data_IF_811312120261
#
_entry.id   IF_811312120261
#
_cell.length_a   1.000
_cell.length_b   1.000
_cell.length_c   1.000
_cell.angle_alpha   90.00
_cell.angle_beta   90.00
_cell.angle_gamma   90.00
#
_symmetry.space_group_name_H-M   'P 1'
#
loop_
_entity.id
_entity.type
_entity.pdbx_description
1 polymer ?
#
# COMPACT_ATOMS: atom_id res chain seq x y z
N UNK A 1 -25.51 36.79 -8.80
CA UNK A 1 -25.45 37.71 -8.03
C UNK A 1 -23.84 38.19 -7.37
N UNK A 2 -23.66 39.28 -7.74
CA UNK A 2 -22.65 40.56 -7.58
C UNK A 2 -22.50 41.28 -8.52
N UNK A 3 -23.77 42.02 -8.77
CA UNK A 3 -23.57 43.06 -9.44
C UNK A 3 -24.43 44.28 -9.27
N UNK A 4 -24.33 44.93 -7.71
CA UNK A 4 -25.05 45.78 -6.81
C UNK A 4 -23.50 46.61 -5.87
N UNK A 5 -22.66 46.91 -6.56
CA UNK A 5 -22.20 48.15 -5.67
C UNK A 5 -20.81 48.96 -6.56
N UNK A 6 -21.76 49.42 -7.41
CA UNK A 6 -21.05 50.77 -7.90
C UNK A 6 -22.23 51.96 -7.63
N UNK A 7 -22.33 52.53 -6.58
CA UNK A 7 -22.66 53.17 -5.74
C UNK A 7 -22.00 54.72 -6.15
N UNK A 8 -22.12 55.52 -7.12
CA UNK A 8 -22.41 57.13 -7.40
C UNK A 8 -21.65 57.86 -6.92
N UNK A 9 -20.50 58.16 -7.23
CA UNK A 9 -19.36 59.32 -6.69
C UNK A 9 -19.10 60.24 -7.70
N UNK A 10 -19.62 60.53 -8.46
CA UNK A 10 -19.49 61.37 -9.55
C UNK A 10 -20.58 62.96 -8.85
N UNK A 11 -19.41 63.61 -8.63
CA UNK A 11 -19.74 64.72 -8.10
C UNK A 11 -20.61 65.47 -9.28
N UNK A 12 -21.71 65.89 -10.00
CA UNK A 12 -21.80 67.30 -10.50
C UNK A 12 -21.38 68.16 -10.35
N UNK A 13 -20.38 68.75 -11.11
CA UNK A 13 -20.13 69.77 -11.01
C UNK A 13 -20.70 70.88 -12.15
N UNK A 14 -21.91 72.42 -11.41
CA UNK A 14 -23.00 72.52 -12.05
C UNK A 14 -21.97 73.57 -12.85
N UNK A 15 -22.14 73.74 -14.42
CA UNK A 15 -21.78 74.87 -15.20
C UNK A 15 -21.81 75.74 -14.84
N UNK A 16 -21.03 77.30 -15.16
CA UNK A 16 -21.87 78.62 -14.29
C UNK A 16 -22.58 78.82 -15.64
N UNK A 17 -23.81 79.24 -14.88
CA UNK A 17 -24.78 80.44 -15.32
C UNK A 17 -23.96 81.72 -16.76
N UNK A 18 -24.62 82.17 -17.42
CA UNK A 18 -23.96 83.70 -18.07
C UNK A 18 -24.36 83.94 -16.90
N UNK A 19 -23.07 85.32 -17.23
CA UNK A 19 -22.97 86.60 -16.51
C UNK A 19 -24.25 87.52 -16.54
N UNK A 20 -24.97 88.36 -15.34
CA UNK A 20 -25.36 89.72 -15.79
C UNK A 20 -24.42 90.63 -15.73
N UNK A 21 -24.08 91.50 -16.53
CA UNK A 21 -24.28 92.54 -16.76
C UNK A 21 -24.46 93.59 -15.51
N UNK A 22 -23.78 93.96 -14.48
CA UNK A 22 -23.75 95.49 -13.96
C UNK A 22 -22.91 95.82 -13.67
N UNK A 23 -22.25 97.26 -14.21
CA UNK A 23 -21.96 98.88 -13.65
C UNK A 23 -20.67 99.01 -13.25
N UNK A 24 -19.70 99.99 -13.72
CA UNK A 24 -18.38 99.98 -12.84
C UNK A 24 -18.35 100.41 -11.44
N UNK A 25 -17.86 99.26 -10.91
CA UNK A 25 -17.44 99.64 -9.20
C UNK A 25 -16.03 100.25 -9.26
N UNK A 26 -16.95 101.50 -8.55
CA UNK A 26 -16.10 102.66 -8.16
C UNK A 26 -14.77 102.78 -6.72
N UNK A 27 -14.83 101.17 -6.80
CA UNK A 27 -13.93 100.87 -5.51
C UNK A 27 -12.90 99.31 -5.69
N UNK A 28 -11.64 100.16 -5.28
CA UNK A 28 -11.11 98.51 -5.38
C UNK A 28 -11.48 97.25 -4.24
N UNK A 29 -11.60 96.22 -4.74
CA UNK A 29 -11.80 95.12 -3.87
C UNK A 29 -11.20 95.27 -2.20
N UNK A 30 -11.71 95.24 -1.31
CA UNK A 30 -11.72 94.87 -0.45
C UNK A 30 -10.60 93.62 0.10
N UNK A 31 -9.19 94.05 0.95
CA UNK A 31 -8.45 92.57 1.16
C UNK A 31 -9.53 91.60 2.19
N UNK A 32 -8.96 90.37 1.38
CA UNK A 32 -9.49 89.19 2.32
C UNK A 32 -9.60 89.18 3.33
N UNK A 33 -10.70 89.15 4.47
CA UNK A 33 -10.22 89.23 6.38
C UNK A 33 -9.21 88.41 6.72
N UNK A 34 -7.35 88.90 6.77
CA UNK A 34 -6.43 88.62 7.50
C UNK A 34 -7.63 87.69 8.68
N UNK A 35 -7.68 86.32 8.67
CA UNK A 35 -8.25 85.65 9.84
C UNK A 35 -6.59 85.60 11.05
N UNK A 36 -7.06 86.31 12.68
CA UNK A 36 -5.98 85.94 13.44
C UNK A 36 -5.27 84.81 13.23
N UNK A 37 -3.95 84.33 13.63
CA UNK A 37 -3.12 83.62 13.39
C UNK A 37 -3.42 83.03 14.79
N UNK A 38 -3.77 81.76 15.28
CA UNK A 38 -3.89 81.35 16.12
C UNK A 38 -2.15 80.92 16.68
N UNK A 39 -2.27 81.85 17.94
CA UNK A 39 -0.44 81.46 18.36
C UNK A 39 -0.76 80.54 19.49
N UNK A 40 -0.58 79.28 18.94
CA UNK A 40 -0.58 77.76 19.61
C UNK A 40 0.73 78.21 20.60
N UNK A 41 0.91 78.00 21.48
CA UNK A 41 1.91 77.58 22.40
C UNK A 41 2.79 76.33 22.26
N UNK A 42 3.91 77.11 22.47
CA UNK A 42 5.03 75.91 21.57
C UNK A 42 4.74 74.46 22.87
N UNK A 43 3.81 73.78 22.33
CA UNK A 43 3.35 72.47 23.46
C UNK A 43 4.50 71.96 23.26
N UNK A 44 5.92 71.61 22.97
CA UNK A 44 7.00 70.29 22.98
C UNK A 44 8.45 71.61 23.54
N UNK A 45 9.25 70.96 24.02
CA UNK A 45 10.32 70.53 24.00
C UNK A 45 11.13 71.02 23.02
N UNK A 46 11.91 71.59 22.87
CA UNK A 46 13.47 71.34 21.50
C UNK A 46 13.95 69.96 21.78
N UNK A 47 13.82 68.93 20.68
CA UNK A 47 13.92 67.89 20.86
C UNK A 47 15.60 68.39 19.94
N UNK A 48 16.32 67.51 20.59
CA UNK A 48 17.68 67.88 19.89
C UNK A 48 18.29 66.72 18.94
N UNK A 49 18.70 67.19 17.74
CA UNK A 49 18.45 66.86 16.30
C UNK A 49 19.27 65.17 16.85
N UNK A 50 18.55 64.29 16.32
CA UNK A 50 18.78 63.05 16.44
C UNK A 50 20.35 62.80 15.91
N UNK A 51 21.17 62.02 16.49
CA UNK A 51 22.63 61.12 16.14
C UNK A 51 22.31 59.69 15.49
N UNK A 52 22.51 60.44 13.58
CA UNK A 52 22.20 59.02 13.48
C UNK A 52 23.23 58.15 12.48
N UNK A 53 23.22 56.97 13.12
CA UNK A 53 24.39 55.76 12.44
C UNK A 53 24.65 56.25 11.70
N UNK A 54 26.45 55.16 11.33
CA UNK A 54 26.79 55.57 9.93
C UNK A 54 26.16 54.71 8.74
N UNK A 55 25.45 53.56 9.24
CA UNK A 55 24.88 52.93 8.04
C UNK A 55 23.57 53.51 7.58
N UNK A 56 23.12 54.55 8.80
CA UNK A 56 21.94 55.09 8.90
C UNK A 56 22.34 55.98 7.60
N UNK A 57 23.20 57.33 7.90
CA UNK A 57 24.08 57.74 6.80
C UNK A 57 24.08 57.61 5.58
N UNK A 58 25.19 56.50 5.32
CA UNK A 58 25.51 56.04 3.84
C UNK A 58 23.88 55.36 3.21
N UNK A 59 23.04 54.84 3.78
CA UNK A 59 21.88 54.16 3.40
C UNK A 59 20.89 55.80 2.63
N UNK A 60 21.45 56.68 3.78
CA UNK A 60 20.79 58.44 2.89
C UNK A 60 20.94 59.05 2.01
N UNK A 61 22.58 58.71 1.97
CA UNK A 61 23.32 59.33 0.87
C UNK A 61 22.74 58.40 -1.03
N UNK A 62 23.34 56.74 -0.48
CA UNK A 62 22.46 55.88 -1.62
C UNK A 62 21.81 55.07 -1.26
N UNK A 63 20.32 55.15 -1.23
CA UNK A 63 19.28 53.95 -0.81
C UNK A 63 19.55 52.91 -1.82
N UNK A 64 19.67 53.14 -3.23
CA UNK A 64 19.71 51.62 -3.83
C UNK A 64 21.14 50.90 -3.40
N UNK A 65 22.30 51.65 -3.25
CA UNK A 65 23.64 51.07 -3.60
C UNK A 65 23.63 50.48 -1.98
N UNK A 66 23.54 51.21 -0.89
CA UNK A 66 23.91 50.67 0.69
C UNK A 66 22.68 49.93 1.18
N UNK A 67 21.78 49.44 0.70
CA UNK A 67 20.80 49.10 1.23
C UNK A 67 21.16 47.33 2.13
N UNK A 68 20.99 47.49 3.17
CA UNK A 68 21.62 46.65 4.34
C UNK A 68 20.38 44.88 3.93
N UNK A 69 21.90 43.90 4.03
CA UNK A 69 21.18 42.72 3.59
C UNK A 69 20.95 41.89 5.01
N UNK A 70 21.04 42.05 5.80
CA UNK A 70 20.95 41.62 7.37
C UNK A 70 19.43 42.73 7.67
N UNK A 71 18.44 41.53 8.21
CA UNK A 71 17.13 42.25 9.24
C UNK A 71 17.71 43.44 10.53
N UNK A 72 18.57 42.72 11.29
CA UNK A 72 18.51 44.27 12.22
C UNK A 72 19.25 44.96 12.28
N UNK A 73 19.67 45.32 10.95
CA UNK A 73 20.67 46.48 10.49
C UNK A 73 19.70 46.99 9.54
N UNK A 74 18.33 46.56 9.10
CA UNK A 74 17.64 47.12 8.26
C UNK A 74 16.46 48.02 9.30
N UNK A 75 16.04 47.58 10.84
CA UNK A 75 15.65 47.64 11.55
C UNK A 75 16.31 48.73 12.67
N UNK A 76 17.60 48.66 12.66
CA UNK A 76 18.00 49.63 12.83
C UNK A 76 18.22 51.26 12.33
N UNK A 77 18.35 51.11 11.25
CA UNK A 77 18.12 52.47 10.12
C UNK A 77 16.67 52.42 10.18
N UNK A 78 16.06 51.61 10.27
CA UNK A 78 13.70 52.33 10.17
C UNK A 78 13.96 52.84 11.47
N UNK A 79 14.32 52.77 12.67
CA UNK A 79 14.60 53.34 14.06
C UNK A 79 14.67 54.49 13.35
N UNK A 80 16.12 55.00 13.47
CA UNK A 80 16.62 56.16 12.98
C UNK A 80 16.22 56.76 12.15
N UNK A 81 15.42 56.60 10.84
CA UNK A 81 14.77 57.32 9.93
C UNK A 81 13.62 57.49 9.98
N UNK A 82 12.78 56.78 11.06
CA UNK A 82 11.64 57.56 11.97
C UNK A 82 11.72 58.24 13.07
N UNK A 83 12.99 58.60 14.18
CA UNK A 83 13.39 59.32 14.87
C UNK A 83 13.63 61.01 13.96
N UNK A 84 14.66 60.86 12.87
CA UNK A 84 14.84 62.07 12.10
C UNK A 84 13.60 62.53 11.25
N UNK A 85 12.97 61.65 10.84
CA UNK A 85 11.16 62.04 10.11
C UNK A 85 10.34 62.94 11.15
N UNK A 86 10.40 62.32 12.48
CA UNK A 86 9.73 62.95 13.79
C UNK A 86 10.52 64.69 14.10
N UNK A 87 11.92 64.45 14.18
CA UNK A 87 12.83 65.61 14.41
C UNK A 87 12.04 66.72 13.19
N UNK A 88 12.18 66.44 11.90
CA UNK A 88 11.88 67.44 10.68
C UNK A 88 10.63 67.80 10.65
N UNK A 89 9.48 67.15 10.97
CA UNK A 89 8.02 67.42 11.13
C UNK A 89 7.76 68.46 12.20
N UNK A 90 8.60 68.11 13.37
CA UNK A 90 8.32 69.10 14.19
C UNK A 90 8.67 70.36 14.42
N UNK A 91 10.15 70.46 13.17
CA UNK A 91 10.96 71.39 12.87
C UNK A 91 10.20 72.31 11.83
N UNK A 92 8.92 71.51 10.99
CA UNK A 92 8.16 72.15 9.99
C UNK A 92 8.83 71.98 8.86
N UNK A 93 9.95 71.11 8.40
CA UNK A 93 10.91 70.91 7.16
C UNK A 93 10.01 69.81 6.46
N UNK A 94 8.88 70.13 5.78
CA UNK A 94 8.13 68.64 5.38
C UNK A 94 8.87 68.62 4.22
N UNK A 95 9.45 68.91 2.95
CA UNK A 95 9.99 68.64 1.97
C UNK A 95 11.12 67.43 2.10
N UNK A 96 12.27 67.82 3.76
CA UNK A 96 12.68 66.95 3.89
C UNK A 96 12.62 65.77 4.20
N UNK A 97 11.58 65.88 5.70
CA UNK A 97 10.57 64.69 6.34
C UNK A 97 10.03 63.93 5.15
N UNK A 98 9.57 64.11 4.06
CA UNK A 98 9.01 63.77 2.82
C UNK A 98 10.22 61.92 2.15
N UNK A 99 11.36 63.45 1.91
CA UNK A 99 12.38 61.96 1.26
C UNK A 99 12.57 61.07 2.95
N UNK A 100 12.97 61.15 3.54
CA UNK A 100 12.74 60.84 4.57
C UNK A 100 11.81 59.29 4.94
N UNK A 101 10.44 59.81 4.36
CA UNK A 101 9.55 58.78 4.65
C UNK A 101 9.56 57.84 3.53
N UNK A 102 9.90 58.53 2.03
CA UNK A 102 10.21 57.32 1.25
C UNK A 102 10.74 56.35 1.08
N UNK A 103 12.51 56.75 2.05
CA UNK A 103 13.97 55.74 2.10
C UNK A 103 12.62 54.91 3.24
N UNK A 104 12.02 55.37 3.88
CA UNK A 104 11.47 54.23 5.27
C UNK A 104 10.88 53.40 4.78
N UNK A 105 10.26 53.71 3.55
CA UNK A 105 9.18 52.74 2.39
C UNK A 105 10.28 51.58 1.71
N UNK A 106 11.00 52.24 1.77
CA UNK A 106 12.13 51.07 0.96
C UNK A 106 12.48 50.56 1.66
N UNK A 107 13.08 50.50 3.02
CA UNK A 107 13.83 50.09 4.07
C UNK A 107 12.28 49.00 4.89
N UNK A 108 11.30 49.26 4.54
CA UNK A 108 9.95 48.72 5.17
C UNK A 108 9.74 47.43 4.31
N UNK A 109 9.97 47.59 3.11
CA UNK A 109 9.57 46.83 2.19
C UNK A 109 10.63 46.07 1.66
N UNK A 110 11.90 46.20 2.11
CA UNK A 110 13.10 45.06 2.01
C UNK A 110 13.48 44.41 3.41
N UNK A 111 12.75 44.64 4.53
CA UNK A 111 12.48 44.01 5.74
C UNK A 111 11.53 43.04 5.62
N UNK A 112 10.45 43.46 4.88
CA UNK A 112 9.22 42.70 4.30
C UNK A 112 9.53 41.67 3.70
N UNK A 113 10.49 42.01 2.23
CA UNK A 113 11.23 40.76 1.91
C UNK A 113 11.92 39.96 2.35
N UNK A 114 13.28 40.43 3.71
CA UNK A 114 13.82 39.61 4.38
C UNK A 114 13.02 38.58 5.19
N UNK A 115 12.12 39.03 5.63
CA UNK A 115 11.27 38.12 6.47
C UNK A 115 10.22 37.19 5.94
N UNK A 116 10.10 37.32 4.66
CA UNK A 116 9.19 36.57 3.61
C UNK A 116 10.29 35.44 3.02
N UNK A 117 11.69 35.92 3.04
CA UNK A 117 12.77 34.85 2.97
C UNK A 117 12.55 33.87 3.52
N UNK A 118 12.94 34.62 5.10
CA UNK A 118 12.81 33.45 6.19
C UNK A 118 11.92 32.66 6.74
N UNK A 119 10.75 32.67 5.94
CA UNK A 119 9.94 32.62 6.78
C UNK A 119 9.44 31.22 5.73
N UNK A 120 10.01 31.29 4.17
CA UNK A 120 9.70 30.24 2.96
C UNK A 120 10.87 29.37 3.31
N UNK A 121 12.19 29.93 3.71
CA UNK A 121 13.25 28.26 4.62
C UNK A 121 12.89 28.05 4.85
N UNK A 122 12.07 28.65 6.31
CA UNK A 122 11.79 27.55 7.53
C UNK A 122 10.67 26.51 6.57
N UNK A 123 9.86 26.73 6.01
CA UNK A 123 8.70 26.37 4.97
C UNK A 123 9.58 25.18 4.26
N UNK A 124 10.33 25.60 3.42
CA UNK A 124 11.17 24.50 2.69
C UNK A 124 11.64 23.02 3.57
N UNK A 125 12.21 23.91 4.76
CA UNK A 125 12.95 23.46 5.65
C UNK A 125 12.03 22.09 6.86
N UNK A 126 10.71 22.32 6.58
CA UNK A 126 9.57 21.71 7.38
C UNK A 126 9.03 21.20 6.30
N UNK A 127 8.82 21.46 5.27
CA UNK A 127 8.27 20.42 4.32
C UNK A 127 9.40 19.02 4.15
N UNK A 128 10.77 19.38 3.96
CA UNK A 128 11.78 18.41 3.97
C UNK A 128 11.73 17.07 4.86
N UNK A 129 11.90 17.59 6.28
CA UNK A 129 11.82 17.01 7.16
C UNK A 129 10.79 16.41 6.82
N UNK A 130 9.34 16.55 6.95
CA UNK A 130 8.42 16.01 6.61
C UNK A 130 8.35 14.78 5.07
N UNK A 131 8.70 15.48 4.32
CA UNK A 131 9.17 14.74 3.36
C UNK A 131 9.58 12.97 3.65
N UNK A 132 11.07 13.55 4.58
CA UNK A 132 11.85 12.23 4.95
C UNK A 132 11.21 11.55 5.86
N UNK A 133 10.32 11.73 6.74
CA UNK A 133 9.49 11.44 7.76
C UNK A 133 8.89 10.17 7.19
N UNK A 134 7.48 10.95 6.09
CA UNK A 134 7.13 9.95 5.09
C UNK A 134 7.73 8.83 4.92
N UNK A 135 8.69 9.11 3.81
CA UNK A 135 10.24 8.09 3.10
C UNK A 135 10.25 7.23 4.01
N UNK A 136 10.73 7.30 5.40
CA UNK A 136 11.24 5.80 6.18
C UNK A 136 9.80 5.63 6.59
N UNK A 137 8.70 5.96 6.73
CA UNK A 137 7.49 5.34 7.09
C UNK A 137 7.17 4.32 5.54
N UNK A 138 7.39 4.83 4.55
CA UNK A 138 7.17 3.77 3.31
C UNK A 138 8.35 3.09 3.70
N UNK A 139 9.54 3.03 3.79
CA UNK A 139 10.25 1.93 3.28
C UNK A 139 10.35 0.90 4.59
N UNK A 140 9.57 1.43 5.08
CA UNK A 140 9.43 0.44 6.93
C UNK A 140 8.11 -0.43 6.34
N UNK A 141 7.28 0.22 5.66
CA UNK A 141 5.79 -0.88 5.42
C UNK A 141 6.66 -1.65 3.87
N UNK A 142 7.18 -1.10 3.21
CA UNK A 142 7.59 -2.14 2.00
C UNK A 142 8.25 -3.04 2.28
N UNK A 143 9.32 -2.94 3.65
CA UNK A 143 10.25 -3.87 4.03
C UNK A 143 9.79 -4.76 4.79
N UNK A 144 8.61 -4.54 5.46
CA UNK A 144 7.88 -5.50 5.66
C UNK A 144 6.71 -6.24 4.92
N UNK A 145 6.39 -5.91 4.11
CA UNK A 145 5.58 -6.67 3.21
C UNK A 145 6.16 -7.13 2.32
N UNK A 146 7.81 -7.07 2.17
CA UNK A 146 8.97 -7.67 1.22
C UNK A 146 8.98 -9.12 2.25
N UNK A 147 9.47 -8.75 3.28
CA UNK A 147 9.49 -9.98 4.26
C UNK A 147 8.22 -11.05 4.47
N UNK A 148 7.12 -10.36 4.47
CA UNK A 148 5.69 -11.11 4.40
C UNK A 148 5.49 -11.89 2.94
N UNK A 149 5.68 -11.34 1.86
CA UNK A 149 5.72 -11.62 0.39
C UNK A 149 7.01 -12.83 0.37
N UNK A 150 8.16 -12.80 0.61
CA UNK A 150 9.17 -13.80 1.01
C UNK A 150 8.71 -15.10 1.39
N UNK A 151 7.90 -14.69 2.96
CA UNK A 151 6.96 -16.11 3.56
C UNK A 151 6.50 -17.24 2.69
N UNK A 152 5.15 -15.99 1.96
CA UNK A 152 4.45 -16.73 1.36
C UNK A 152 5.21 -17.05 0.17
N UNK A 153 5.45 -16.59 -0.79
CA UNK A 153 6.65 -17.70 -1.84
C UNK A 153 7.36 -18.75 -1.16
N UNK A 154 8.09 -19.26 -0.14
CA UNK A 154 8.74 -20.22 0.62
C UNK A 154 7.27 -20.93 0.97
N UNK A 155 6.56 -20.48 1.51
CA UNK A 155 5.14 -21.36 2.01
C UNK A 155 4.61 -22.42 0.48
N UNK A 156 4.46 -21.21 -0.44
CA UNK A 156 3.66 -21.42 -1.88
C UNK A 156 4.74 -22.41 -2.25
N UNK A 157 5.97 -22.68 -2.53
CA UNK A 157 7.18 -23.37 -2.85
C UNK A 157 6.82 -24.57 -2.59
N UNK A 158 7.16 -24.54 -0.94
CA UNK A 158 6.66 -26.16 -0.41
C UNK A 158 5.89 -26.70 -0.70
N UNK A 159 4.23 -25.81 -0.23
CA UNK A 159 3.35 -26.74 -0.71
C UNK A 159 3.22 -27.15 -1.96
N UNK A 160 3.79 -26.53 -3.16
CA UNK A 160 3.65 -26.98 -4.37
C UNK A 160 4.56 -28.48 -4.61
N UNK A 161 5.66 -28.64 -3.86
CA UNK A 161 6.41 -29.72 -3.81
C UNK A 161 5.83 -30.79 -3.45
N UNK A 162 5.11 -30.44 -1.82
CA UNK A 162 4.42 -31.31 -1.03
C UNK A 162 3.49 -32.09 -2.23
N UNK A 163 2.72 -31.33 -2.64
CA UNK A 163 1.74 -31.57 -4.04
C UNK A 163 2.20 -32.47 -4.69
N UNK A 164 3.64 -32.28 -5.55
CA UNK A 164 3.94 -32.86 -6.40
C UNK A 164 4.18 -34.25 -6.48
N UNK A 165 5.29 -34.10 -5.54
CA UNK A 165 5.61 -35.31 -4.06
C UNK A 165 4.64 -36.00 -3.73
N UNK A 166 3.63 -35.91 -3.46
CA UNK A 166 2.20 -36.62 -3.42
C UNK A 166 1.43 -37.33 -5.13
N UNK A 167 1.64 -37.00 -5.43
CA UNK A 167 1.29 -37.48 -6.62
C UNK A 167 2.04 -38.13 -7.48
N UNK A 168 2.98 -37.74 -7.10
CA UNK A 168 4.61 -38.53 -7.36
C UNK A 168 4.22 -40.22 -6.88
N UNK A 169 4.21 -40.20 -5.88
CA UNK A 169 3.39 -41.22 -4.74
C UNK A 169 2.66 -42.64 -5.51
N UNK A 170 1.85 -41.32 -5.51
CA UNK A 170 0.80 -41.79 -5.89
C UNK A 170 0.39 -42.35 -7.12
N UNK A 171 1.21 -41.82 -8.06
CA UNK A 171 1.60 -42.21 -9.16
C UNK A 171 2.52 -44.01 -9.14
N UNK A 172 3.59 -43.73 -8.81
CA UNK A 172 4.58 -44.99 -8.38
C UNK A 172 3.60 -46.25 -7.87
N UNK A 173 2.73 -45.44 -6.27
CA UNK A 173 1.52 -47.02 -5.97
C UNK A 173 0.71 -47.28 -6.99
N UNK A 174 0.09 -46.57 -8.12
CA UNK A 174 -0.50 -47.10 -8.73
C UNK A 174 0.07 -47.98 -10.11
N UNK A 175 1.16 -47.61 -9.93
CA UNK A 175 2.25 -48.26 -11.04
C UNK A 175 2.37 -49.81 -10.74
N UNK A 176 2.70 -49.77 -9.15
CA UNK A 176 3.12 -50.91 -8.57
C UNK A 176 2.21 -51.95 -8.12
N UNK A 177 0.88 -51.89 -8.69
CA UNK A 177 -0.67 -52.30 -8.26
C UNK A 177 -1.34 -52.93 -9.48
N UNK A 178 -0.49 -52.37 -10.80
CA UNK A 178 -1.06 -52.95 -11.86
C UNK A 178 -0.88 -54.46 -11.93
N UNK A 179 -2.14 -55.02 -11.97
CA UNK A 179 -1.75 -57.16 -12.13
C UNK A 179 -1.00 -57.29 -13.29
N UNK A 180 -0.13 -58.37 -13.01
CA UNK A 180 0.93 -59.08 -14.47
C UNK A 180 -0.10 -60.14 -15.20
N UNK A 181 -1.01 -60.04 -14.38
CA UNK A 181 -1.66 -61.32 -15.10
C UNK A 181 -3.27 -60.27 -15.59
N UNK A 182 -3.91 -61.51 -16.71
CA UNK A 182 -5.60 -61.00 -16.31
C UNK A 182 -6.04 -61.15 -14.66
N UNK A 183 -6.65 -59.70 -14.30
CA UNK A 183 -7.73 -59.57 -13.23
C UNK A 183 -8.69 -60.73 -13.36
N UNK A 184 -9.66 -60.96 -12.08
CA UNK A 184 -10.61 -61.85 -12.32
C UNK A 184 -11.53 -61.26 -12.83
N UNK A 185 -12.03 -59.91 -13.11
CA UNK A 185 -12.96 -59.73 -13.65
C UNK A 185 -12.91 -59.90 -15.13
N UNK A 186 -11.22 -60.23 -15.65
CA UNK A 186 -11.10 -60.46 -16.91
C UNK A 186 -11.18 -61.82 -17.59
N UNK A 187 -10.99 -62.68 -16.28
CA UNK A 187 -10.95 -64.42 -16.41
C UNK A 187 -11.81 -64.99 -17.28
N UNK A 188 -13.39 -64.36 -17.59
CA UNK A 188 -14.61 -64.89 -17.86
C UNK A 188 -14.55 -65.87 -18.88
N UNK A 189 -14.40 -66.97 -19.37
CA UNK A 189 -14.18 -67.84 -20.25
C UNK A 189 -16.10 -67.40 -21.12
N UNK A 190 -15.69 -67.88 -22.68
CA UNK A 190 -16.54 -68.03 -23.18
C UNK A 190 -18.02 -69.24 -23.34
N UNK A 191 -19.10 -68.54 -23.47
CA UNK A 191 -19.97 -69.84 -23.52
C UNK A 191 -19.68 -70.91 -24.65
N UNK A 192 -18.83 -70.50 -25.69
CA UNK A 192 -18.75 -72.24 -26.52
C UNK A 192 -17.10 -72.45 -26.47
N UNK A 193 -16.15 -71.68 -25.27
CA UNK A 193 -14.74 -72.25 -24.83
C UNK A 193 -15.81 -73.01 -23.52
N UNK A 194 -16.63 -73.21 -22.74
CA UNK A 194 -17.10 -73.91 -21.95
C UNK A 194 -17.82 -74.91 -22.43
N UNK A 195 -19.01 -75.28 -23.59
CA UNK A 195 -19.72 -75.45 -24.46
C UNK A 195 -18.62 -76.93 -25.30
N UNK A 196 -16.89 -76.19 -25.78
CA UNK A 196 -16.17 -77.35 -26.32
C UNK A 196 -15.05 -77.84 -25.38
N UNK A 197 -15.01 -77.06 -23.86
CA UNK A 197 -14.72 -77.99 -22.74
C UNK A 197 -15.25 -78.97 -22.26
N UNK A 198 -16.49 -78.82 -22.19
CA UNK A 198 -17.89 -80.09 -21.72
C UNK A 198 -17.66 -81.21 -22.95
N UNK A 199 -18.03 -80.76 -24.54
CA UNK A 199 -17.66 -81.60 -25.20
C UNK A 199 -16.32 -82.54 -25.79
N UNK A 200 -15.12 -81.98 -24.98
CA UNK A 200 -14.01 -82.63 -24.74
C UNK A 200 -14.19 -83.68 -23.60
N UNK A 201 -14.94 -83.07 -22.19
CA UNK A 201 -14.74 -83.94 -21.18
C UNK A 201 -15.68 -85.41 -21.59
N UNK A 202 -17.16 -85.09 -21.65
CA UNK A 202 -17.81 -85.70 -22.20
C UNK A 202 -17.44 -87.40 -23.76
N UNK A 203 -16.27 -86.63 -24.18
CA UNK A 203 -16.00 -87.69 -25.07
C UNK A 203 -14.68 -88.19 -24.35
N UNK A 204 -14.14 -87.72 -23.50
CA UNK A 204 -12.88 -87.91 -22.88
C UNK A 204 -13.28 -89.55 -21.47
N UNK A 205 -14.65 -89.31 -21.28
CA UNK A 205 -15.10 -90.33 -20.53
C UNK A 205 -15.91 -90.97 -20.99
N UNK A 206 -16.42 -91.09 -22.39
CA UNK A 206 -16.66 -91.94 -23.27
C UNK A 206 -15.77 -93.57 -24.32
N UNK A 207 -14.01 -92.78 -23.46
CA UNK A 207 -13.21 -93.31 -23.82
C UNK A 207 -12.67 -93.10 -25.83
N UNK A 208 -13.07 -91.77 -26.18
CA UNK A 208 -13.06 -91.67 -27.33
C UNK A 208 -11.82 -90.75 -27.67
N UNK A 209 -10.91 -91.12 -27.46
CA UNK A 209 -9.47 -89.88 -26.62
C UNK A 209 -8.61 -89.40 -27.86
N UNK A 210 -9.06 -89.86 -29.00
CA UNK A 210 -8.62 -89.40 -30.75
C UNK A 210 -9.24 -88.02 -30.29
N UNK A 211 -10.49 -87.86 -31.03
CA UNK A 211 -11.83 -87.08 -30.89
C UNK A 211 -11.69 -85.81 -29.89
N UNK A 212 -11.41 -86.65 -28.36
CA UNK A 212 -11.16 -85.68 -27.57
C UNK A 212 -9.62 -84.32 -27.38
N UNK A 213 -8.40 -84.88 -28.14
CA UNK A 213 -7.59 -84.76 -28.43
C UNK A 213 -7.61 -83.41 -29.45
N UNK A 214 -8.28 -83.80 -30.44
CA UNK A 214 -8.61 -82.71 -31.32
C UNK A 214 -9.19 -81.27 -30.94
N UNK A 215 -10.32 -81.91 -30.05
CA UNK A 215 -11.50 -80.72 -29.35
C UNK A 215 -10.27 -79.97 -28.03
N UNK A 216 -9.73 -80.58 -27.94
CA UNK A 216 -8.60 -79.94 -27.08
C UNK A 216 -7.73 -78.93 -27.42
N UNK A 217 -7.18 -79.52 -28.80
CA UNK A 217 -6.15 -78.38 -29.13
C UNK A 217 -7.07 -77.07 -29.66
N UNK A 218 -8.32 -77.79 -30.15
CA UNK A 218 -9.36 -76.29 -30.62
C UNK A 218 -10.02 -75.68 -29.22
N UNK A 219 -9.78 -76.08 -28.41
CA UNK A 219 -10.54 -75.27 -27.51
C UNK A 219 -9.27 -74.71 -26.47
N UNK A 220 -7.82 -74.65 -26.30
CA UNK A 220 -7.15 -74.20 -25.96
C UNK A 220 -6.52 -73.05 -27.66
N UNK A 221 -6.84 -72.98 -28.41
CA UNK A 221 -6.75 -72.02 -29.40
C UNK A 221 -7.90 -70.98 -29.19
N UNK A 222 -8.89 -71.31 -29.03
CA UNK A 222 -9.97 -70.06 -28.48
C UNK A 222 -9.87 -70.02 -27.40
N UNK A 223 -9.41 -70.51 -26.33
CA UNK A 223 -9.00 -69.99 -24.66
C UNK A 223 -7.72 -68.50 -25.00
N UNK A 224 -7.09 -68.82 -25.93
CA UNK A 224 -5.74 -68.19 -25.88
C UNK A 224 -6.14 -66.92 -26.85
N UNK A 225 -6.87 -66.95 -27.69
CA UNK A 225 -7.71 -65.84 -28.31
C UNK A 225 -8.11 -65.04 -27.49
N UNK A 226 -8.97 -65.52 -26.85
CA UNK A 226 -9.92 -64.64 -25.47
C UNK A 226 -9.55 -63.91 -24.43
N UNK A 227 -8.03 -64.91 -24.10
CA UNK A 227 -7.75 -64.82 -22.87
C UNK A 227 -6.60 -62.87 -23.72
N UNK A 228 -6.16 -63.11 -24.93
CA UNK A 228 -5.09 -62.24 -25.51
C UNK A 228 -6.30 -60.71 -25.71
N UNK A 229 -7.06 -61.14 -26.13
CA UNK A 229 -8.50 -60.13 -26.32
C UNK A 229 -9.02 -59.24 -24.37
N UNK A 230 -9.01 -60.14 -24.16
CA UNK A 230 -9.32 -59.77 -22.43
C UNK A 230 -8.08 -58.97 -22.06
N UNK A 231 -6.95 -59.51 -21.92
CA UNK A 231 -5.70 -58.36 -21.63
C UNK A 231 -5.29 -57.36 -22.60
N UNK A 232 -6.04 -57.47 -23.72
CA UNK A 232 -5.87 -56.25 -24.23
C UNK A 232 -7.06 -54.97 -23.82
N UNK A 233 -8.23 -55.37 -23.23
CA UNK A 233 -9.04 -54.43 -22.87
C UNK A 233 -8.83 -54.56 -22.01
N UNK A 234 -8.18 -55.23 -20.61
CA UNK A 234 -7.78 -54.89 -19.45
C UNK A 234 -6.25 -53.90 -19.23
N UNK A 235 -5.63 -54.36 -20.10
CA UNK A 235 -4.13 -53.16 -20.23
C UNK A 235 -4.91 -50.96 -20.80
N UNK A 236 -6.12 -51.22 -21.77
CA UNK A 236 -6.62 -50.08 -22.02
C UNK A 236 -7.70 -49.66 -21.07
N UNK A 237 -8.01 -50.33 -20.18
CA UNK A 237 -9.14 -49.59 -19.03
C UNK A 237 -7.57 -49.44 -17.98
N UNK A 238 -6.39 -49.82 -17.81
CA UNK A 238 -5.50 -49.66 -16.82
C UNK A 238 -4.54 -48.13 -17.42
N UNK A 239 -4.62 -48.09 -18.52
CA UNK A 239 -4.17 -46.89 -19.54
C UNK A 239 -4.98 -45.53 -19.51
N UNK A 240 -6.22 -45.68 -19.41
CA UNK A 240 -7.20 -45.05 -19.25
C UNK A 240 -7.40 -44.52 -17.83
N UNK A 241 -7.05 -45.36 -16.86
CA UNK A 241 -7.30 -44.68 -15.39
C UNK A 241 -5.89 -44.11 -15.35
N UNK A 242 -5.18 -44.75 -15.57
CA UNK A 242 -3.95 -43.80 -15.43
C UNK A 242 -4.03 -42.75 -15.83
N UNK A 243 -4.17 -42.15 -16.62
CA UNK A 243 -4.41 -41.16 -17.78
C UNK A 243 -5.79 -40.11 -16.99
N UNK A 244 -6.66 -40.89 -16.53
CA UNK A 244 -7.59 -39.68 -15.42
C UNK A 244 -6.95 -39.39 -14.68
N UNK A 245 -6.05 -40.31 -13.92
CA UNK A 245 -4.96 -40.11 -12.21
C UNK A 245 -3.88 -38.74 -12.81
N UNK A 246 -3.21 -38.74 -14.00
CA UNK A 246 -2.91 -37.89 -14.45
C UNK A 246 -3.54 -36.45 -14.91
N UNK A 247 -4.42 -36.69 -15.19
CA UNK A 247 -5.30 -35.60 -15.26
C UNK A 247 -5.85 -34.25 -14.28
N UNK A 248 -6.41 -35.54 -13.39
CA UNK A 248 -6.57 -34.93 -12.25
C UNK A 248 -5.40 -34.32 -11.24
N UNK A 249 -4.16 -34.74 -11.20
CA UNK A 249 -2.85 -34.69 -10.68
C UNK A 249 -2.85 -33.39 -10.99
N UNK A 250 -2.60 -32.84 -12.26
CA UNK A 250 -2.73 -31.70 -13.13
C UNK A 250 -3.63 -30.82 -12.80
N UNK A 251 -5.12 -30.70 -12.41
CA UNK A 251 -6.03 -30.08 -11.87
C UNK A 251 -5.80 -29.53 -11.10
N UNK A 252 -5.40 -30.69 -9.74
CA UNK A 252 -4.92 -30.29 -8.20
C UNK A 252 -4.00 -29.52 -8.13
N UNK A 253 -2.66 -29.62 -8.67
CA UNK A 253 -1.79 -28.49 -9.57
C UNK A 253 -2.25 -27.30 -9.50
N UNK A 254 -2.83 -27.07 -10.54
CA UNK A 254 -3.57 -25.59 -11.54
C UNK A 254 -4.26 -25.08 -10.56
N UNK A 255 -5.52 -26.02 -9.89
CA UNK A 255 -6.41 -25.38 -9.04
C UNK A 255 -5.76 -24.73 -7.86
N UNK A 256 -4.46 -25.12 -7.31
CA UNK A 256 -3.77 -24.58 -6.55
C UNK A 256 -2.77 -22.89 -6.59
N UNK A 257 -2.47 -23.13 -7.96
CA UNK A 257 -1.61 -22.07 -8.89
C UNK A 257 -2.88 -21.18 -9.10
N UNK A 258 -3.97 -21.43 -9.31
CA UNK A 258 -4.92 -20.53 -9.25
C UNK A 258 -5.08 -19.27 -8.18
N UNK A 259 -5.35 -20.61 -7.00
CA UNK A 259 -5.39 -19.54 -5.68
C UNK A 259 -4.21 -19.01 -5.16
N UNK A 260 -3.04 -19.59 -5.46
CA UNK A 260 -1.81 -18.83 -4.88
C UNK A 260 -2.14 -16.95 -5.98
N UNK A 261 -2.20 -17.60 -7.32
CA UNK A 261 -2.04 -16.06 -8.08
C UNK A 261 -3.14 -15.53 -7.20
N UNK A 262 -4.27 -15.53 -7.24
CA UNK A 262 -5.45 -14.72 -6.65
C UNK A 262 -5.20 -14.30 -5.21
N UNK A 263 -4.32 -15.04 -5.10
CA UNK A 263 -3.45 -14.14 -2.83
C UNK A 263 -2.72 -13.28 -3.50
N UNK A 264 -2.13 -13.75 -4.50
CA UNK A 264 -1.22 -12.74 -5.05
C UNK A 264 -1.09 -11.04 -5.02
N UNK A 265 -2.37 -11.38 -6.05
CA UNK A 265 -3.44 -10.52 -6.63
C UNK A 265 -3.61 -9.22 -5.22
N UNK A 266 -4.11 -10.00 -4.38
CA UNK A 266 -5.06 -9.55 -3.01
C UNK A 266 -3.61 -8.84 -2.17
N UNK A 267 -2.52 -9.46 -1.74
CA UNK A 267 -1.63 -9.16 -1.83
C UNK A 267 -0.81 -7.66 -1.97
N UNK A 268 -0.55 -7.57 -3.39
CA UNK A 268 -0.25 -6.29 -4.08
C UNK A 268 -1.11 -5.32 -4.32
N UNK A 269 -2.42 -5.58 -4.06
CA UNK A 269 -3.92 -4.42 -3.89
C UNK A 269 -3.55 -4.15 -1.95
N UNK A 270 -3.38 -5.00 -1.43
CA UNK A 270 -3.07 -4.31 0.15
C UNK A 270 -1.67 -3.45 -0.18
N UNK A 271 -1.05 -3.35 -0.39
CA UNK A 271 0.38 -2.78 -0.30
C UNK A 271 0.24 -1.14 -0.84
N UNK A 272 -0.11 -1.21 -2.50
CA UNK A 272 -0.48 -0.49 -3.11
C UNK A 272 -1.79 0.61 -2.27
N UNK A 273 -2.52 -0.14 -1.57
CA UNK A 273 -3.47 0.46 -0.54
C UNK A 273 -2.87 1.49 0.49
N UNK A 274 -2.26 0.28 1.57
CA UNK A 274 -1.04 0.94 2.33
C UNK A 274 -0.52 2.04 2.02
N UNK A 275 0.37 1.91 0.90
CA UNK A 275 1.52 2.58 0.67
C UNK A 275 0.89 4.08 -0.10
N UNK A 276 -0.24 4.01 -0.54
CA UNK A 276 -0.74 4.42 -1.80
C UNK A 276 -0.69 6.21 -1.38
N UNK A 277 -1.47 6.32 -0.16
CA UNK A 277 -1.49 7.29 0.91
C UNK A 277 -0.59 8.64 1.10
N UNK A 278 0.38 6.90 1.18
CA UNK A 278 1.87 8.02 1.72
C UNK A 278 2.64 8.92 0.07
N UNK A 279 2.62 7.90 -0.82
CA UNK A 279 3.18 8.04 -2.11
C UNK A 279 2.54 9.72 -2.51
N UNK A 280 1.41 9.85 -2.27
CA UNK A 280 0.27 11.09 -2.62
C UNK A 280 0.64 12.44 -2.14
N UNK A 281 1.18 11.62 -0.49
CA UNK A 281 1.65 13.16 -0.05
C UNK A 281 3.28 12.99 0.02
N UNK A 282 4.13 12.23 -0.46
CA UNK A 282 5.41 12.63 -0.78
C UNK A 282 5.61 13.37 -1.90
N UNK A 283 4.66 12.90 -3.35
CA UNK A 283 4.49 13.73 -4.25
C UNK A 283 3.32 15.26 -4.46
N UNK A 284 2.97 15.39 -3.18
CA UNK A 284 2.75 16.40 -2.82
C UNK A 284 3.46 17.17 -2.09
N UNK A 285 4.40 16.77 -1.49
CA UNK A 285 5.73 17.91 -0.56
C UNK A 285 6.80 18.20 -1.52
N UNK A 286 7.07 16.71 -2.81
CA UNK A 286 7.90 17.32 -3.78
C UNK A 286 7.62 18.51 -4.57
N UNK A 287 6.39 18.19 -4.75
CA UNK A 287 5.99 19.55 -6.16
C UNK A 287 6.20 20.74 -4.98
N UNK A 288 5.41 20.88 -3.51
CA UNK A 288 6.00 22.05 -2.48
C UNK A 288 6.88 22.37 -2.65
N UNK A 289 8.07 21.66 -2.71
CA UNK A 289 9.31 21.84 -2.29
C UNK A 289 10.11 22.66 -3.83
N UNK A 290 9.68 22.19 -4.92
CA UNK A 290 9.85 22.68 -5.83
C UNK A 290 9.85 23.81 -6.49
N UNK A 291 7.83 24.53 -5.57
CA UNK A 291 7.61 25.80 -5.95
C UNK A 291 8.19 26.77 -5.19
N UNK A 292 8.65 26.13 -4.09
CA UNK A 292 9.27 27.04 -2.80
C UNK A 292 10.84 27.11 -3.06
N UNK A 293 11.93 26.02 -4.02
CA UNK A 293 12.91 26.12 -4.07
C UNK A 293 13.02 27.10 -5.22
N UNK A 294 12.08 27.46 -5.97
CA UNK A 294 12.32 27.97 -7.35
C UNK A 294 11.65 29.11 -7.11
N UNK A 295 11.02 29.63 -6.48
CA UNK A 295 10.36 30.87 -6.05
C UNK A 295 11.75 31.66 -4.92
N UNK A 296 13.02 30.61 -4.56
CA UNK A 296 13.75 31.58 -3.87
C UNK A 296 15.15 31.44 -4.82
N UNK A 297 14.61 30.71 -5.82
CA UNK A 297 15.83 30.44 -6.83
C UNK A 297 17.64 29.66 -5.89
N UNK A 298 17.47 28.97 -4.99
CA UNK A 298 17.81 28.54 -4.18
C UNK A 298 17.77 26.75 -4.19
N UNK A 299 18.89 26.27 -4.31
CA UNK A 299 19.31 24.94 -4.13
C UNK A 299 18.79 24.24 -3.32
N UNK A 300 18.00 23.39 -2.89
CA UNK A 300 17.23 21.88 -1.74
C UNK A 300 18.28 21.58 -1.03
N UNK A 301 19.38 21.27 -1.59
CA UNK A 301 20.64 20.47 -1.08
C UNK A 301 21.44 21.72 -0.09
N UNK A 302 21.48 22.77 -0.26
CA UNK A 302 21.78 23.83 0.32
C UNK A 302 21.49 24.53 1.53
N UNK A 303 20.26 24.26 1.58
CA UNK A 303 19.41 24.76 2.61
C UNK A 303 19.22 24.00 3.59
N UNK A 304 19.05 22.31 3.04
CA UNK A 304 18.53 21.16 4.16
C UNK A 304 19.70 20.43 4.51
N UNK A 305 20.57 20.35 5.16
CA UNK A 305 21.51 19.95 5.46
C UNK A 305 21.77 18.54 6.56
N UNK A 306 19.87 18.74 7.20
CA UNK A 306 19.57 17.72 8.16
C UNK A 306 18.64 16.17 7.80
N UNK A 307 20.28 15.30 7.64
CA UNK A 307 19.19 13.81 7.56
C UNK A 307 18.57 13.90 9.16
N UNK A 308 17.33 12.84 8.97
CA UNK A 308 16.49 13.12 10.10
C UNK A 308 17.02 12.50 10.73
N UNK A 309 17.03 12.58 12.21
CA UNK A 309 17.89 11.53 13.01
C UNK A 309 16.84 10.42 13.70
N UNK A 310 17.74 9.79 13.62
CA UNK A 310 17.47 7.97 13.92
C UNK A 310 16.54 8.06 15.10
N UNK A 311 16.56 8.23 16.15
CA UNK A 311 15.13 8.57 17.36
C UNK A 311 14.05 9.12 16.40
N UNK A 312 14.17 10.18 15.99
CA UNK A 312 13.22 10.49 15.09
C UNK A 312 12.30 9.62 13.95
N UNK A 313 13.07 9.74 13.41
CA UNK A 313 12.82 8.67 12.22
C UNK A 313 11.85 6.86 12.83
N UNK A 314 12.79 6.60 14.06
CA UNK A 314 11.89 5.32 14.45
C UNK A 314 10.45 5.57 15.64
N UNK A 315 10.50 6.93 16.19
CA UNK A 315 9.27 7.31 16.77
C UNK A 315 8.52 7.23 15.55
N UNK A 316 8.39 7.95 14.94
CA UNK A 316 7.64 8.30 13.52
C UNK A 316 7.30 6.88 12.79
N UNK A 317 7.98 5.68 12.99
CA UNK A 317 7.78 4.47 12.39
C UNK A 317 6.45 3.49 13.27
N UNK A 318 6.96 3.90 14.92
CA UNK A 318 6.06 3.26 15.85
C UNK A 318 4.90 3.81 15.99
N UNK A 319 5.19 5.21 15.82
CA UNK A 319 3.92 6.05 15.93
C UNK A 319 2.53 5.56 14.72
N UNK A 320 3.05 5.48 13.63
CA UNK A 320 2.12 5.20 12.15
C UNK A 320 1.75 3.58 12.38
N UNK A 321 3.10 3.21 12.88
CA UNK A 321 2.57 1.51 13.01
C UNK A 321 1.41 0.66 14.15
N UNK A 322 1.57 1.62 14.98
CA UNK A 322 0.79 1.08 16.71
C UNK A 322 -0.86 1.61 16.19
N UNK A 323 -0.95 2.14 14.65
CA UNK A 323 -2.40 2.57 14.71
C UNK A 323 -3.71 1.63 14.92
N UNK A 324 -4.83 1.74 15.54
CA UNK A 324 -5.46 0.60 16.36
C UNK A 324 -6.43 0.00 15.50
N UNK A 325 -6.10 0.08 13.86
CA UNK A 325 -7.01 -0.32 13.02
C UNK A 325 -5.74 -1.82 12.41
N UNK A 326 -6.15 -2.99 12.60
CA UNK A 326 -5.37 -4.18 12.32
C UNK A 326 -5.34 -4.13 10.46
N UNK A 327 -4.17 -4.23 10.21
CA UNK A 327 -3.75 -4.28 8.90
C UNK A 327 -4.03 -5.44 8.31
N UNK A 328 -5.39 -5.80 7.75
CA UNK A 328 -5.20 -7.34 7.62
C UNK A 328 -4.00 -7.46 6.26
N UNK A 329 -3.41 -8.64 7.10
CA UNK A 329 -2.36 -8.94 6.28
C UNK A 329 -2.61 -10.04 5.74
N UNK A 330 -3.23 -10.42 4.10
CA UNK A 330 -3.47 -11.70 4.05
C UNK A 330 -2.50 -12.73 3.56
N UNK A 331 -1.09 -12.30 3.47
CA UNK A 331 -0.10 -13.38 3.11
C UNK A 331 0.24 -13.86 4.20
N UNK A 332 0.36 -13.42 5.74
CA UNK A 332 0.70 -13.87 7.49
C UNK A 332 -0.66 -14.93 7.01
N UNK A 333 -1.94 -14.10 6.77
CA UNK A 333 -3.12 -15.10 7.79
C UNK A 333 -3.55 -16.61 6.51
N UNK A 334 -2.62 -16.05 5.61
CA UNK A 334 -2.41 -17.77 4.44
C UNK A 334 -1.22 -18.38 4.98
N UNK A 335 0.05 -18.10 5.31
CA UNK A 335 1.07 -18.78 5.92
C UNK A 335 0.76 -19.61 7.20
N UNK A 336 0.18 -18.33 7.68
CA UNK A 336 -0.16 -19.08 9.72
C UNK A 336 -1.60 -19.94 9.37
N UNK A 337 -2.03 -20.39 8.09
CA UNK A 337 -3.18 -20.87 8.19
C UNK A 337 -2.79 -22.72 7.62
N UNK A 338 -1.27 -22.15 7.16
CA UNK A 338 -0.79 -23.76 6.32
C UNK A 338 0.60 -23.83 7.41
N UNK A 339 0.86 -23.23 8.05
CA UNK A 339 1.42 -23.74 9.64
C UNK A 339 0.97 -24.49 10.48
N UNK A 340 -0.56 -23.86 11.25
CA UNK A 340 -1.16 -24.47 11.51
C UNK A 340 -1.97 -25.80 11.47
N UNK A 341 -2.15 -25.72 10.12
CA UNK A 341 -2.63 -27.24 9.37
C UNK A 341 -1.41 -27.92 9.19
N UNK A 342 0.01 -27.98 8.80
CA UNK A 342 1.07 -28.55 9.35
C UNK A 342 1.07 -29.09 10.61
N UNK A 343 1.26 -28.12 11.65
CA UNK A 343 1.41 -28.88 13.05
C UNK A 343 0.32 -29.67 13.67
N UNK A 344 -0.68 -29.24 12.60
CA UNK A 344 -2.49 -30.22 13.61
C UNK A 344 -2.12 -31.46 12.70
N UNK A 345 -1.50 -31.87 11.64
CA UNK A 345 -1.52 -33.00 10.96
C UNK A 345 -0.33 -33.83 11.58
N UNK A 346 0.93 -33.02 11.85
CA UNK A 346 1.75 -33.63 13.15
C UNK A 346 1.98 -34.02 13.90
N UNK A 347 0.75 -33.36 14.92
CA UNK A 347 -0.02 -34.00 16.27
C UNK A 347 -0.78 -35.10 16.12
N UNK A 348 -1.61 -35.03 14.95
CA UNK A 348 -2.06 -36.40 14.32
C UNK A 348 -1.49 -37.18 14.34
N UNK A 349 -0.48 -37.30 13.66
CA UNK A 349 0.37 -38.82 13.11
C UNK A 349 0.96 -39.05 14.24
N UNK A 350 1.62 -38.28 15.03
CA UNK A 350 2.28 -38.52 16.28
C UNK A 350 1.02 -39.30 17.68
N UNK A 351 0.10 -38.27 17.51
CA UNK A 351 -1.19 -39.30 18.24
C UNK A 351 -1.23 -41.23 17.66
N UNK A 352 -1.64 -41.38 16.76
CA UNK A 352 -1.18 -42.61 16.28
C UNK A 352 -0.32 -43.28 16.20
N UNK A 353 1.10 -42.84 16.26
CA UNK A 353 1.96 -43.44 16.74
C UNK A 353 1.80 -44.35 18.29
N UNK A 354 1.88 -43.05 18.80
CA UNK A 354 1.57 -43.85 20.66
C UNK A 354 0.03 -44.43 20.90
N UNK A 355 -0.72 -44.16 19.91
CA UNK A 355 -2.05 -45.20 20.00
C UNK A 355 -1.61 -46.75 20.00
N UNK A 356 -0.56 -46.94 18.61
CA UNK A 356 -0.31 -48.29 18.29
C UNK A 356 0.95 -48.85 19.15
N UNK A 357 1.55 -48.13 20.17
CA UNK A 357 2.94 -48.56 21.09
C UNK A 357 2.47 -48.64 22.90
N UNK A 358 0.32 -48.45 22.47
CA UNK A 358 0.01 -48.74 23.91
C UNK A 358 -0.94 -50.00 23.82
N UNK A 359 -1.06 -50.85 22.73
CA UNK A 359 -1.79 -52.23 23.18
C UNK A 359 -1.01 -53.17 23.54
N UNK A 360 -1.18 -53.59 25.00
CA UNK A 360 -0.74 -54.97 25.33
C UNK A 360 -1.54 -55.94 24.74
N UNK A 361 -1.26 -56.96 23.97
CA UNK A 361 -1.71 -58.26 23.25
C UNK A 361 -2.74 -58.74 24.83
N UNK A 362 -3.98 -58.48 25.13
CA UNK A 362 -4.49 -59.09 25.66
C UNK A 362 -4.87 -60.65 24.85
N UNK A 363 -4.19 -61.78 25.47
CA UNK A 363 -4.23 -62.92 25.22
C UNK A 363 -5.93 -63.72 25.20
N UNK A 364 -6.23 -64.23 24.11
CA UNK A 364 -7.74 -64.46 23.98
C UNK A 364 -7.30 -65.86 24.16
N UNK A 365 -8.16 -66.10 25.81
CA UNK A 365 -7.83 -67.80 26.11
C UNK A 365 -9.42 -67.85 25.45
N UNK A 366 -9.97 -68.85 25.04
CA UNK A 366 -11.30 -69.78 24.45
C UNK A 366 -11.53 -70.49 25.94
N UNK A 367 -12.80 -70.74 25.38
CA UNK A 367 -14.01 -70.72 26.13
C UNK A 367 -14.22 -72.12 27.24
N UNK A 368 -14.38 -72.69 28.30
CA UNK A 368 -15.45 -73.55 28.53
C UNK A 368 -16.72 -73.18 29.08
N UNK A 369 -17.81 -73.79 28.21
CA UNK A 369 -18.59 -74.65 28.75
C UNK A 369 -19.84 -74.08 29.76
N UNK A 370 -21.09 -74.16 29.66
CA UNK A 370 -22.37 -74.53 30.84
C UNK A 370 -22.30 -73.44 31.59
N UNK A 371 -23.83 -73.08 31.82
CA UNK A 371 -25.20 -74.02 31.51
C UNK A 371 -26.60 -73.12 31.47
N UNK A 372 -27.15 -72.72 30.92
CA UNK A 372 -29.10 -72.51 30.83
C UNK A 372 -29.40 -71.05 31.94
N UNK A 373 -30.24 -70.76 31.43
CA UNK A 373 -31.23 -70.63 31.38
C UNK A 373 -31.79 -69.48 30.84
N UNK A 374 -33.62 -69.97 30.24
CA UNK A 374 -34.55 -69.04 29.31
C UNK A 374 -35.13 -67.93 30.98
N UNK A 375 -35.43 -66.78 30.33
CA UNK A 375 -36.52 -66.15 30.20
C UNK A 375 -37.32 -65.22 28.91
N UNK A 376 -38.18 -65.54 28.31
CA UNK A 376 -38.78 -65.26 27.16
C UNK A 376 -39.65 -63.83 27.77
N UNK A 377 -39.37 -62.68 26.99
CA UNK A 377 -40.13 -61.39 26.21
C UNK A 377 -40.04 -61.19 24.72
N UNK A 378 -40.79 -61.07 23.71
CA UNK A 378 -41.76 -60.56 23.58
C UNK A 378 -41.73 -59.15 22.93
N UNK A 379 -41.67 -58.37 22.04
CA UNK A 379 -41.84 -57.11 21.22
C UNK A 379 -41.69 -55.88 21.70
N UNK A 380 -41.26 -54.65 21.61
CA UNK A 380 -42.33 -53.91 20.28
C UNK A 380 -41.59 -53.08 19.72
N UNK A 381 -41.87 -52.69 17.96
CA UNK A 381 -41.60 -51.66 17.15
C UNK A 381 -42.55 -51.08 17.86
N UNK A 382 -41.24 -49.51 17.31
CA UNK A 382 -42.11 -48.49 16.94
C UNK A 382 -41.43 -47.76 16.21
#
# INVERSE_FOLDING_TARGET
MLASLHRDTSIKIRSPSPSSTKGPRLYPPPQPPQFPQFNVPPYRRKIEKPELCEMTQDFIEDPEANMPDDLEDCRIIKNDLKKERQYLIDEQQYPEALKFHQDLVLIDAKIWELDHESDKTATLRHSMTKHQEIEQVVAAYLSEWDKNYEEFLETTQTELEQIEEGNRQELELFDQNIPTGLSIEFRKPSMRLLNLRSAEKRLAYSNQLSFALQLKQRANLIEQQEAERQYLKQVKIIKERRARLVNSHKQKVKHFLDHVNSMRIVMIQSRNKAVGGYMKRLNFLDNQIEDISNDLNVDVSAVCHSSLDEERAEFVKQEELTSPIPHFQPGKAFSASRRKAKENSERTQRSERAGQAGRPQRNLTQPTGANRHCVSARRTIH
#
